data_IF_074052172114
#
_entry.id   IF_074052172114
#
_cell.length_a   1.000
_cell.length_b   1.000
_cell.length_c   1.000
_cell.angle_alpha   90.00
_cell.angle_beta   90.00
_cell.angle_gamma   90.00
#
_symmetry.space_group_name_H-M   'P 1'
#
loop_
_entity.id
_entity.type
_entity.pdbx_description
1 polymer ?
#
# COMPACT_ATOMS: atom_id res chain seq x y z
N UNK A 1 -57.85 15.32 9.32
CA UNK A 1 -57.38 14.28 10.42
C UNK A 1 -57.81 12.97 10.22
N UNK A 2 -56.36 12.46 10.26
CA UNK A 2 -55.93 10.83 10.02
C UNK A 2 -54.87 10.43 10.52
N UNK A 3 -54.37 10.77 11.69
CA UNK A 3 -52.96 10.48 11.99
C UNK A 3 -52.62 8.88 11.73
N UNK A 4 -52.15 8.15 10.85
CA UNK A 4 -51.24 6.90 10.76
C UNK A 4 -49.83 7.01 11.36
N UNK A 5 -50.19 6.75 12.82
CA UNK A 5 -48.61 6.81 13.50
C UNK A 5 -48.13 5.14 13.32
N UNK A 6 -47.42 5.18 12.26
CA UNK A 6 -46.34 4.22 11.68
C UNK A 6 -45.81 3.88 12.95
N UNK A 7 -45.61 2.32 13.03
CA UNK A 7 -45.32 2.02 14.06
C UNK A 7 -43.47 1.90 14.65
N UNK A 8 -43.30 2.03 15.60
CA UNK A 8 -41.84 1.63 16.34
C UNK A 8 -40.98 0.90 15.55
N UNK A 9 -40.27 0.86 15.34
CA UNK A 9 -38.66 -0.06 16.05
C UNK A 9 -38.39 -0.74 15.26
N UNK A 10 -36.70 -1.49 15.00
CA UNK A 10 -35.93 -2.29 14.85
C UNK A 10 -36.10 -3.68 13.77
N UNK A 11 -35.27 -2.32 13.02
CA UNK A 11 -34.38 -3.39 11.87
C UNK A 11 -32.91 -2.75 12.24
N UNK A 12 -32.50 -2.98 13.41
CA UNK A 12 -31.27 -3.13 13.67
C UNK A 12 -29.99 -3.67 12.39
N UNK A 13 -30.19 -3.15 11.11
CA UNK A 13 -29.29 -4.42 10.45
C UNK A 13 -27.59 -3.89 10.88
N UNK A 14 -27.35 -4.69 11.66
CA UNK A 14 -26.01 -4.65 12.09
C UNK A 14 -24.91 -4.99 10.78
N UNK A 15 -24.85 -3.63 10.16
CA UNK A 15 -23.58 -3.25 9.10
C UNK A 15 -22.49 -2.20 9.69
N UNK A 16 -22.48 -2.42 11.47
CA UNK A 16 -21.46 -1.95 12.09
C UNK A 16 -20.02 -2.19 11.75
N UNK A 17 -19.97 -3.84 11.24
CA UNK A 17 -18.44 -3.54 11.28
C UNK A 17 -17.71 -3.57 10.29
N UNK A 18 -18.33 -4.15 8.85
CA UNK A 18 -17.80 -4.36 7.77
C UNK A 18 -17.38 -2.36 6.91
N UNK A 19 -17.85 -1.78 7.53
CA UNK A 19 -17.35 -0.27 7.04
C UNK A 19 -16.06 0.31 7.95
N UNK A 20 -16.10 -0.32 9.36
CA UNK A 20 -14.91 0.56 9.77
C UNK A 20 -13.21 -0.04 9.20
N UNK A 21 -13.55 -1.57 8.74
CA UNK A 21 -11.97 -2.14 8.80
C UNK A 21 -11.82 -1.90 7.24
N UNK A 22 -12.73 -1.35 6.43
CA UNK A 22 -12.60 -1.13 5.09
C UNK A 22 -11.83 0.62 5.31
N UNK A 23 -12.36 1.27 6.26
CA UNK A 23 -11.44 2.56 5.71
C UNK A 23 -10.73 2.51 6.81
N UNK A 24 -10.40 1.60 7.60
CA UNK A 24 -8.97 1.25 8.42
C UNK A 24 -7.85 0.67 7.74
N UNK A 25 -8.21 -0.10 6.66
CA UNK A 25 -7.23 -0.46 5.59
C UNK A 25 -6.90 0.73 4.37
N UNK A 26 -7.93 1.42 4.03
CA UNK A 26 -7.35 2.54 3.21
C UNK A 26 -6.30 3.74 3.93
N UNK A 27 -6.79 3.99 5.13
CA UNK A 27 -6.16 4.74 6.10
C UNK A 27 -4.63 3.91 6.12
N UNK A 28 -4.38 2.81 6.14
CA UNK A 28 -3.21 2.16 6.67
C UNK A 28 -2.72 2.41 4.85
N UNK A 29 -3.41 1.97 3.68
CA UNK A 29 -2.31 2.46 2.94
C UNK A 29 -2.26 3.70 2.66
N UNK A 30 -2.60 4.54 2.66
CA UNK A 30 -2.26 6.13 2.24
C UNK A 30 -1.07 6.38 3.05
N UNK A 31 -1.37 5.97 4.32
CA UNK A 31 0.29 6.22 5.51
C UNK A 31 1.36 5.50 4.55
N UNK A 32 1.24 4.00 4.71
CA UNK A 32 2.36 3.27 3.51
C UNK A 32 2.88 4.13 2.20
N UNK A 33 1.96 4.34 1.27
CA UNK A 33 2.32 5.30 0.35
C UNK A 33 2.67 6.53 0.98
N UNK A 34 2.65 7.54 1.66
CA UNK A 34 2.88 8.46 2.16
C UNK A 34 4.47 8.70 2.62
N UNK A 35 4.36 7.68 3.18
CA UNK A 35 6.08 6.80 4.17
C UNK A 35 7.00 7.06 2.77
N UNK A 36 6.59 6.14 1.93
CA UNK A 36 7.37 5.59 0.68
C UNK A 36 7.75 6.31 -0.05
N UNK A 37 6.45 7.17 -0.43
CA UNK A 37 7.07 8.32 -1.06
C UNK A 37 7.53 9.81 -0.31
N UNK A 38 7.88 9.88 0.54
CA UNK A 38 8.82 11.05 1.80
C UNK A 38 10.04 9.78 1.58
N UNK A 39 10.49 9.05 1.66
CA UNK A 39 11.66 8.73 2.41
C UNK A 39 12.64 8.51 0.87
N UNK A 40 11.91 8.08 -0.30
CA UNK A 40 12.07 7.71 -1.50
C UNK A 40 12.56 9.26 -2.48
N UNK A 41 11.77 10.30 -1.97
CA UNK A 41 12.21 11.55 -2.48
C UNK A 41 13.47 12.15 -1.55
N UNK A 42 13.37 11.89 -0.23
CA UNK A 42 14.44 12.10 0.62
C UNK A 42 15.79 11.15 0.23
N UNK A 43 15.63 10.09 -0.09
CA UNK A 43 16.69 9.47 -0.88
C UNK A 43 17.50 9.94 -1.95
N UNK A 44 16.47 10.24 -2.94
CA UNK A 44 16.96 10.53 -3.91
C UNK A 44 17.15 11.98 -4.61
N UNK A 45 16.81 13.28 -3.61
CA UNK A 45 17.32 14.05 -3.26
C UNK A 45 18.65 14.67 -3.17
N UNK A 46 19.25 13.67 -1.99
CA UNK A 46 20.78 13.49 -1.75
C UNK A 46 21.54 12.58 -2.53
N UNK A 47 21.53 12.46 -3.82
CA UNK A 47 21.80 11.66 -4.93
C UNK A 47 22.85 12.71 -6.05
N UNK A 48 23.60 12.27 -6.04
CA UNK A 48 24.64 14.15 -6.96
C UNK A 48 23.74 13.55 -8.48
N UNK A 49 23.02 14.56 -8.93
CA UNK A 49 22.61 15.02 -10.24
C UNK A 49 23.00 14.10 -11.38
N UNK A 50 24.61 14.06 -11.76
CA UNK A 50 24.96 13.58 -12.18
C UNK A 50 25.72 12.19 -12.24
N UNK A 51 25.45 11.17 -11.71
CA UNK A 51 25.74 9.89 -11.11
C UNK A 51 24.89 9.06 -11.93
N UNK A 52 25.54 7.95 -12.76
CA UNK A 52 24.71 6.93 -13.31
C UNK A 52 24.96 5.56 -12.69
N UNK A 53 23.32 5.83 -11.99
CA UNK A 53 22.72 4.58 -11.25
C UNK A 53 23.61 4.93 -9.58
N UNK A 54 23.19 4.14 -8.82
CA UNK A 54 23.65 3.93 -7.33
C UNK A 54 24.62 3.42 -7.07
N UNK A 55 25.20 3.62 -5.78
CA UNK A 55 26.56 2.70 -5.29
C UNK A 55 25.90 1.72 -4.71
N UNK A 56 26.42 0.36 -4.38
CA UNK A 56 26.54 -0.45 -3.64
C UNK A 56 25.59 -0.10 -2.35
N UNK A 57 25.89 1.24 -1.37
CA UNK A 57 25.03 1.52 -0.55
C UNK A 57 24.11 1.90 -0.83
N UNK A 58 23.86 2.48 -1.88
CA UNK A 58 23.22 3.37 -2.05
C UNK A 58 21.39 2.71 -2.82
N UNK A 59 22.03 1.81 -3.08
CA UNK A 59 21.15 0.94 -3.97
C UNK A 59 20.92 0.01 -2.91
N UNK A 60 22.12 -0.79 -1.85
CA UNK A 60 20.88 -1.49 -0.22
C UNK A 60 20.06 -0.34 0.45
N UNK A 61 20.04 0.70 0.47
CA UNK A 61 19.54 1.83 1.10
C UNK A 61 17.86 2.13 0.70
N UNK A 62 18.42 2.37 -0.84
CA UNK A 62 16.83 2.45 -1.49
C UNK A 62 16.23 1.32 -1.35
N UNK A 63 16.69 -0.02 -1.59
CA UNK A 63 15.89 -1.39 -1.74
C UNK A 63 15.35 -1.93 -0.24
N UNK A 64 16.07 -1.33 0.59
CA UNK A 64 15.39 -1.51 2.12
C UNK A 64 14.45 -0.49 2.15
N UNK A 65 13.85 0.44 1.57
CA UNK A 65 12.84 1.29 1.24
C UNK A 65 11.84 0.88 0.86
N UNK A 66 12.22 0.39 -0.57
CA UNK A 66 10.97 -0.76 -1.19
C UNK A 66 10.76 -1.54 -0.44
N UNK A 67 11.83 -2.65 -0.08
CA UNK A 67 11.50 -3.78 1.06
C UNK A 67 10.24 -3.63 2.15
N UNK A 68 10.79 -2.04 2.79
CA UNK A 68 9.63 -2.33 4.13
C UNK A 68 7.99 -1.79 3.48
N UNK A 69 8.07 -0.93 2.33
CA UNK A 69 6.63 -0.40 1.50
C UNK A 69 6.22 -2.00 1.23
N UNK A 70 6.75 -2.66 0.68
CA UNK A 70 6.26 -4.04 0.12
C UNK A 70 5.68 -5.03 1.14
N UNK A 71 6.36 -4.96 2.51
CA UNK A 71 6.29 -6.12 3.68
C UNK A 71 4.93 -5.17 4.23
N UNK A 72 5.16 -3.91 4.40
CA UNK A 72 4.02 -2.91 5.02
C UNK A 72 2.43 -3.24 3.96
N UNK A 73 2.68 -3.36 2.55
CA UNK A 73 1.54 -3.22 1.77
C UNK A 73 1.14 -4.67 1.87
N UNK A 74 1.82 -5.80 1.79
CA UNK A 74 1.20 -7.18 2.26
C UNK A 74 0.52 -7.37 3.55
N UNK A 75 1.25 -6.37 4.34
CA UNK A 75 0.60 -6.75 5.60
C UNK A 75 -0.12 -6.29 6.25
N UNK A 76 -0.92 -5.04 5.49
CA UNK A 76 -2.13 -4.25 5.63
C UNK A 76 -3.11 -5.17 4.92
N UNK A 77 -2.77 -6.06 3.93
CA UNK A 77 -3.62 -6.65 2.95
C UNK A 77 -3.74 -8.05 3.72
N UNK A 78 -3.03 -8.50 4.55
CA UNK A 78 -3.19 -9.62 5.38
C UNK A 78 -4.18 -9.42 6.24
N UNK A 79 -3.96 -8.11 6.86
CA UNK A 79 -4.71 -8.11 8.04
C UNK A 79 -6.08 -8.07 8.02
N UNK A 80 -6.00 -7.34 6.84
CA UNK A 80 -7.47 -7.05 6.04
C UNK A 80 -8.31 -7.89 4.87
N UNK A 81 -7.62 -9.40 5.28
CA UNK A 81 -8.11 -9.87 3.77
C UNK A 81 -9.15 -10.17 3.92
N UNK A 82 -10.13 -10.13 5.16
CA UNK A 82 -11.64 -10.76 4.62
C UNK A 82 -12.67 -9.58 4.24
N UNK A 83 -12.15 -8.32 4.53
CA UNK A 83 -12.48 -7.17 3.66
C UNK A 83 -12.49 -7.03 2.56
N UNK A 84 -11.26 -6.85 1.94
CA UNK A 84 -11.13 -7.06 0.89
C UNK A 84 -11.81 -7.78 -0.46
N UNK A 85 -11.58 -7.28 -1.58
CA UNK A 85 -12.34 -7.99 -2.72
C UNK A 85 -11.90 -9.52 -3.11
N UNK A 86 -12.72 -10.16 -3.24
CA UNK A 86 -11.89 -11.49 -4.00
C UNK A 86 -10.69 -11.56 -4.20
N UNK A 87 -10.38 -10.69 -5.26
CA UNK A 87 -8.97 -10.71 -6.38
C UNK A 87 -7.69 -10.77 -5.20
N UNK A 88 -7.86 -9.86 -3.93
CA UNK A 88 -7.07 -9.57 -3.70
C UNK A 88 -7.10 -10.38 -1.96
N UNK A 89 -7.97 -10.85 -1.88
CA UNK A 89 -8.18 -11.91 -0.46
C UNK A 89 -7.32 -13.13 -0.83
N UNK A 90 -6.60 -13.64 -2.55
CA UNK A 90 -5.61 -14.80 -2.41
C UNK A 90 -4.21 -13.96 -2.87
N UNK A 91 -3.87 -12.56 -2.43
CA UNK A 91 -2.81 -12.02 -3.09
C UNK A 91 -1.85 -12.23 -2.24
N UNK A 92 -1.13 -12.85 -2.62
CA UNK A 92 0.27 -13.35 -2.80
C UNK A 92 1.40 -11.82 -1.65
N UNK A 93 2.56 -12.25 -0.99
CA UNK A 93 3.50 -11.17 -0.86
C UNK A 93 4.20 -11.00 -2.43
N UNK A 94 4.40 -12.00 -2.96
CA UNK A 94 5.13 -12.27 -4.33
C UNK A 94 4.08 -11.19 -5.34
N UNK A 95 2.85 -11.11 -5.35
CA UNK A 95 2.04 -10.63 -6.45
C UNK A 95 2.13 -8.90 -6.10
N UNK A 96 2.46 -8.56 -4.61
CA UNK A 96 2.82 -7.33 -4.49
C UNK A 96 3.99 -7.04 -4.71
N UNK A 97 5.48 -7.87 -4.65
CA UNK A 97 6.32 -7.72 -4.82
C UNK A 97 6.45 -6.81 -6.44
N UNK A 98 5.68 -8.03 -7.48
CA UNK A 98 5.49 -7.73 -8.96
C UNK A 98 4.87 -6.76 -9.33
N UNK A 99 3.95 -5.91 -9.02
CA UNK A 99 2.61 -4.98 -8.82
C UNK A 99 3.91 -3.82 -8.55
N UNK A 100 4.64 -3.84 -7.03
CA UNK A 100 5.87 -2.39 -6.70
C UNK A 100 6.36 -2.22 -7.70
N UNK A 101 7.20 -3.91 -8.37
CA UNK A 101 8.55 -3.58 -9.72
C UNK A 101 7.61 -3.38 -10.65
N UNK A 102 6.61 -3.09 -11.52
CA UNK A 102 5.81 -2.84 -12.64
C UNK A 102 5.50 -1.14 -12.34
N UNK A 103 5.53 -0.84 -11.55
CA UNK A 103 5.58 0.52 -10.92
C UNK A 103 6.11 1.51 -12.06
N UNK A 104 6.31 2.28 -12.38
CA UNK A 104 6.84 3.88 -13.38
C UNK A 104 7.77 4.26 -12.65
N UNK A 105 7.78 4.29 -12.22
CA UNK A 105 9.68 4.85 -11.07
C UNK A 105 10.41 3.41 -10.45
N UNK A 106 10.08 2.57 -10.54
CA UNK A 106 10.81 0.80 -10.34
C UNK A 106 11.34 0.35 -12.04
N UNK A 107 10.40 1.04 -13.03
CA UNK A 107 10.61 0.50 -14.25
C UNK A 107 12.06 2.02 -14.85
N UNK A 108 11.82 2.96 -14.49
CA UNK A 108 12.47 4.07 -14.82
C UNK A 108 14.39 3.86 -14.22
N UNK A 109 13.84 3.35 -12.47
CA UNK A 109 15.19 3.02 -11.94
C UNK A 109 16.19 1.74 -12.49
N UNK A 110 14.98 0.39 -13.30
CA UNK A 110 15.76 -0.14 -13.75
C UNK A 110 16.96 0.08 -14.71
N UNK A 111 16.25 1.08 -15.37
CA UNK A 111 17.24 1.54 -16.74
C UNK A 111 18.56 2.07 -16.30
N UNK A 112 18.77 2.54 -15.23
CA UNK A 112 19.69 2.92 -14.20
C UNK A 112 20.56 1.72 -13.41
N UNK A 113 20.08 0.42 -13.67
CA UNK A 113 20.88 -0.21 -13.12
C UNK A 113 20.40 -0.85 -11.60
N UNK A 114 19.05 -0.15 -11.35
CA UNK A 114 18.82 -0.23 -10.02
C UNK A 114 17.58 -1.12 -9.90
N UNK A 115 17.98 -2.77 -9.19
CA UNK A 115 16.55 -3.69 -9.12
C UNK A 115 16.99 -4.34 -7.85
N UNK A 116 15.65 -4.07 -6.75
CA UNK A 116 15.69 -4.46 -6.04
C UNK A 116 15.54 -6.10 -5.45
N UNK A 117 16.43 -6.60 -4.97
CA UNK A 117 16.03 -8.35 -4.70
C UNK A 117 15.17 -7.85 -3.53
N UNK A 118 14.02 -8.52 -3.76
CA UNK A 118 12.64 -7.86 -2.72
C UNK A 118 12.21 -9.63 -2.57
#
# INVERSE_FOLDING_TARGET
MKKILLGMCLLGWSYGIFAASAVEYIEAIERINADYKKESRQFLSGLNPQQQGFSPEQNAKFCGIVGRYVDRLYQAADQNRAYLDRQFQNMSKQDVIVEVKSSKEMQLLKRYQVDCNL
#
